data_IF_473741427467
#
_entry.id   IF_473741427467
#
_cell.length_a   1.000
_cell.length_b   1.000
_cell.length_c   1.000
_cell.angle_alpha   90.00
_cell.angle_beta   90.00
_cell.angle_gamma   90.00
#
_symmetry.space_group_name_H-M   'P 1'
#
loop_
_entity.id
_entity.type
_entity.pdbx_description
1 polymer ?
#
# COMPACT_ATOMS: atom_id res chain seq x y z
N UNK A 1 -2.58 -4.06 6.94
CA UNK A 1 -3.66 -5.23 6.66
C UNK A 1 -3.36 -6.30 6.36
N UNK A 2 -2.47 -6.33 4.99
CA UNK A 2 -2.39 -7.58 4.30
C UNK A 2 -1.26 -8.62 5.45
N UNK A 3 -0.05 -7.54 5.43
CA UNK A 3 1.44 -8.27 6.46
C UNK A 3 0.62 -8.82 7.83
N UNK A 4 -0.38 -7.80 8.31
CA UNK A 4 -1.08 -8.39 9.59
C UNK A 4 -1.34 -9.76 9.68
N UNK A 5 -2.39 -9.86 8.92
CA UNK A 5 -3.37 -10.82 8.15
C UNK A 5 -2.40 -12.38 8.04
N UNK A 6 -1.07 -12.25 7.12
CA UNK A 6 -0.80 -13.50 7.06
C UNK A 6 -0.11 -14.12 8.31
N UNK A 7 -0.06 -13.56 9.17
CA UNK A 7 0.34 -14.12 10.70
C UNK A 7 -0.41 -15.24 11.10
N UNK A 8 -1.60 -15.12 10.68
CA UNK A 8 -2.78 -16.16 10.71
C UNK A 8 -3.32 -17.09 10.15
N UNK A 9 -3.05 -16.46 8.53
CA UNK A 9 -3.47 -17.38 7.59
C UNK A 9 -2.07 -18.43 7.61
N UNK A 10 -1.15 -18.54 7.55
CA UNK A 10 -0.41 -19.72 7.48
C UNK A 10 0.00 -19.96 8.65
N UNK A 11 -0.49 -20.14 9.67
CA UNK A 11 -0.45 -20.78 10.85
C UNK A 11 -1.73 -22.01 10.67
N UNK A 12 -3.04 -21.05 10.51
CA UNK A 12 -4.52 -21.59 10.70
C UNK A 12 -4.64 -22.54 9.44
N UNK A 13 -4.58 -21.43 8.48
CA UNK A 13 -4.76 -22.21 6.90
C UNK A 13 -4.43 -23.12 6.55
N UNK A 14 -3.10 -22.79 6.68
CA UNK A 14 -1.67 -23.56 5.83
C UNK A 14 -0.94 -24.85 6.84
N UNK A 15 -1.03 -24.18 8.40
CA UNK A 15 -0.39 -25.04 8.85
C UNK A 15 1.40 -25.06 8.47
N UNK A 16 1.68 -23.87 7.68
CA UNK A 16 3.01 -23.49 7.38
C UNK A 16 3.10 -22.97 7.82
N UNK A 17 4.20 -22.27 9.07
CA UNK A 17 5.11 -21.26 9.55
C UNK A 17 6.21 -21.07 8.39
N UNK A 18 7.39 -22.10 7.76
CA UNK A 18 7.99 -21.72 6.86
C UNK A 18 7.68 -20.83 5.43
N UNK A 19 6.70 -21.06 5.22
CA UNK A 19 6.12 -19.97 3.99
C UNK A 19 5.63 -18.64 4.80
N UNK A 20 4.86 -18.39 6.11
CA UNK A 20 4.97 -17.15 6.30
C UNK A 20 6.34 -16.57 6.16
N UNK A 21 7.44 -17.17 6.69
CA UNK A 21 8.72 -16.02 6.53
C UNK A 21 9.28 -16.29 5.41
N UNK A 22 8.59 -16.97 4.36
CA UNK A 22 9.38 -16.60 2.95
C UNK A 22 8.48 -15.30 3.02
N UNK A 23 6.90 -15.40 2.63
CA UNK A 23 6.25 -14.34 2.13
C UNK A 23 7.05 -12.95 3.08
N UNK A 24 7.43 -12.74 4.18
CA UNK A 24 8.16 -11.34 4.40
C UNK A 24 9.42 -11.65 3.65
N UNK A 25 10.62 -12.33 3.48
CA UNK A 25 11.89 -12.37 2.33
C UNK A 25 11.27 -11.60 1.18
N UNK A 26 10.54 -12.78 0.26
CA UNK A 26 9.47 -12.14 -0.56
C UNK A 26 9.39 -10.64 -0.96
N UNK A 27 8.46 -10.31 0.43
CA UNK A 27 8.03 -8.65 0.35
C UNK A 27 9.44 -7.79 0.14
N UNK A 28 10.48 -8.20 1.16
CA UNK A 28 11.08 -7.56 1.29
C UNK A 28 12.32 -6.88 -0.25
N UNK A 29 12.43 -8.71 -0.96
CA UNK A 29 12.84 -8.73 -2.75
C UNK A 29 12.14 -7.96 -3.28
N UNK A 30 11.05 -8.10 -3.28
CA UNK A 30 10.48 -7.21 -4.32
C UNK A 30 10.46 -6.10 -4.33
N UNK A 31 10.49 -5.42 -2.85
CA UNK A 31 10.54 -3.75 -2.57
C UNK A 31 11.88 -3.42 -3.27
N UNK A 32 12.91 -4.08 -3.08
CA UNK A 32 14.67 -3.97 -3.80
C UNK A 32 13.93 -3.74 -5.47
N UNK A 33 13.47 -4.97 -5.76
CA UNK A 33 12.90 -4.83 -7.29
C UNK A 33 12.44 -4.14 -7.87
N UNK A 34 11.32 -3.28 -7.08
CA UNK A 34 10.42 -2.34 -7.18
C UNK A 34 11.08 -0.62 -7.35
N UNK A 35 11.64 -0.81 -6.22
CA UNK A 35 13.00 0.28 -6.32
C UNK A 35 14.20 0.92 -7.36
N UNK A 36 14.50 -0.37 -8.19
CA UNK A 36 15.26 -0.02 -9.57
C UNK A 36 14.06 0.23 -10.42
N UNK A 37 13.26 0.23 -10.98
CA UNK A 37 12.08 0.97 -11.74
C UNK A 37 11.17 2.13 -11.31
N UNK A 38 11.17 2.12 -10.08
CA UNK A 38 9.63 2.92 -9.40
C UNK A 38 10.19 4.55 -9.57
N UNK A 39 11.31 4.54 -9.55
CA UNK A 39 11.81 5.98 -10.13
C UNK A 39 11.79 6.13 -11.84
N UNK A 40 12.12 5.77 -12.73
CA UNK A 40 11.95 6.19 -13.75
C UNK A 40 10.74 6.04 -14.36
N UNK A 41 9.73 4.87 -13.55
CA UNK A 41 8.38 5.06 -14.72
C UNK A 41 7.63 6.04 -14.04
N UNK A 42 7.99 6.62 -12.70
CA UNK A 42 7.06 7.67 -11.64
C UNK A 42 7.38 9.06 -12.74
N UNK A 43 8.83 9.31 -13.13
CA UNK A 43 9.00 10.41 -14.19
C UNK A 43 8.51 10.14 -15.14
N UNK A 44 8.00 8.93 -15.99
CA UNK A 44 7.42 8.63 -17.34
C UNK A 44 5.46 9.00 -17.33
N UNK A 45 5.23 8.19 -16.04
CA UNK A 45 3.88 8.14 -15.67
C UNK A 45 2.94 9.43 -15.27
N UNK A 46 3.67 9.57 -14.35
CA UNK A 46 3.51 10.70 -13.40
C UNK A 46 3.58 9.64 -11.84
N UNK A 47 3.95 10.01 -10.92
CA UNK A 47 3.52 9.60 -9.30
C UNK A 47 1.96 8.92 -9.12
N UNK A 48 0.74 9.74 -9.13
CA UNK A 48 -0.58 9.82 -9.06
C UNK A 48 -1.03 8.46 -9.79
N UNK A 49 -1.15 8.77 -11.00
CA UNK A 49 -0.94 7.18 -12.38
C UNK A 49 -0.70 5.81 -12.03
N UNK A 50 0.92 6.38 -11.45
CA UNK A 50 1.66 5.13 -11.39
C UNK A 50 1.21 4.29 -9.71
N UNK A 51 0.87 5.08 -8.77
CA UNK A 51 0.17 4.97 -7.37
C UNK A 51 -1.51 3.87 -7.91
N UNK A 52 -2.01 4.62 -8.87
CA UNK A 52 -3.65 4.01 -8.65
C UNK A 52 -3.60 2.81 -9.35
N UNK A 53 -2.66 2.69 -10.85
CA UNK A 53 -1.92 1.48 -11.43
C UNK A 53 -1.62 0.40 -10.79
N UNK A 54 -0.54 0.89 -9.58
CA UNK A 54 -0.04 -0.07 -8.53
C UNK A 54 -0.97 -0.67 -7.56
N UNK A 55 -1.81 0.24 -7.15
CA UNK A 55 -3.00 -0.05 -6.04
C UNK A 55 -3.72 -1.08 -6.80
N UNK A 56 -4.75 -0.29 -7.91
CA UNK A 56 -5.37 -1.95 -9.27
C UNK A 56 -5.01 -2.78 -9.12
N UNK A 57 -3.75 -3.11 -9.59
CA UNK A 57 -3.02 -4.18 -9.63
C UNK A 57 -2.96 -5.00 -8.77
N UNK A 58 -2.55 -4.53 -7.43
CA UNK A 58 -2.51 -5.24 -6.04
C UNK A 58 -3.82 -6.08 -5.92
N UNK A 59 -5.08 -4.98 -5.83
CA UNK A 59 -6.52 -5.27 -5.51
C UNK A 59 -6.73 -6.70 -6.51
N UNK A 60 -6.59 -6.55 -7.46
CA UNK A 60 -6.77 -7.42 -9.01
C UNK A 60 -6.08 -8.83 -8.57
N UNK A 61 -5.10 -8.87 -8.17
CA UNK A 61 -4.13 -10.16 -7.91
C UNK A 61 -4.31 -10.53 -6.47
N UNK A 62 -5.61 -10.03 -5.67
CA UNK A 62 -5.78 -10.36 -4.00
C UNK A 62 -7.11 -10.77 -4.48
N UNK A 63 -8.04 -10.32 -5.41
CA UNK A 63 -9.92 -10.82 -5.51
C UNK A 63 -8.90 -12.11 -6.41
N UNK A 64 -8.53 -11.94 -6.96
CA UNK A 64 -8.40 -13.19 -8.04
C UNK A 64 -7.70 -14.53 -7.36
N UNK A 65 -6.72 -13.77 -6.66
CA UNK A 65 -6.09 -14.94 -5.31
C UNK A 65 -7.38 -15.68 -4.40
N UNK A 66 -8.95 -14.85 -4.10
CA UNK A 66 -9.37 -14.91 -3.75
C UNK A 66 -10.45 -15.89 -4.27
N UNK A 67 -10.91 -15.96 -5.26
CA UNK A 67 -11.83 -16.48 -6.22
C UNK A 67 -10.71 -18.30 -6.29
N UNK A 68 -9.00 -17.91 -6.73
CA UNK A 68 -8.63 -19.34 -7.03
C UNK A 68 -8.69 -20.13 -5.61
N UNK A 69 -9.24 -19.85 -4.01
CA UNK A 69 -8.84 -20.41 -2.80
C UNK A 69 -7.82 -21.38 -2.91
N UNK A 70 -6.40 -21.02 -3.30
CA UNK A 70 -4.91 -21.15 -3.43
C UNK A 70 -4.79 -22.41 -2.13
N UNK A 71 -4.50 -23.52 -1.75
CA UNK A 71 -4.68 -24.45 -1.27
C UNK A 71 -2.81 -24.78 -0.80
N UNK A 72 -2.38 -24.44 -1.81
CA UNK A 72 -0.49 -24.68 -1.47
C UNK A 72 -0.32 -23.16 -0.52
N UNK A 73 0.80 -23.43 -0.05
CA UNK A 73 1.10 -22.48 1.17
C UNK A 73 2.15 -21.50 0.00
N UNK A 74 2.62 -22.31 -0.73
CA UNK A 74 4.29 -21.72 -1.41
C UNK A 74 3.59 -20.86 -2.60
N UNK A 75 2.20 -21.61 -3.73
CA UNK A 75 1.33 -20.69 -3.96
C UNK A 75 0.82 -19.49 -4.21
N UNK A 76 0.17 -19.27 -2.88
CA UNK A 76 -0.45 -18.45 -2.22
C UNK A 76 1.04 -17.12 -1.92
N UNK A 77 2.72 -17.61 -1.26
CA UNK A 77 3.21 -16.93 -1.38
C UNK A 77 3.77 -16.10 -2.62
N UNK A 78 3.89 -16.85 -3.87
CA UNK A 78 3.90 -16.36 -4.85
C UNK A 78 2.66 -15.29 -5.45
N UNK A 79 1.81 -15.62 -5.00
CA UNK A 79 0.42 -14.23 -5.59
C UNK A 79 0.20 -13.13 -4.19
N UNK A 80 0.52 -13.25 -3.62
CA UNK A 80 0.97 -12.61 -2.27
C UNK A 80 2.15 -11.07 -2.64
N UNK A 81 3.24 -12.62 -3.33
CA UNK A 81 4.44 -11.48 -3.99
C UNK A 81 4.03 -10.59 -4.81
N UNK A 82 3.03 -10.92 -6.08
CA UNK A 82 2.50 -10.28 -6.95
C UNK A 82 1.63 -8.94 -6.60
N UNK A 83 1.21 -9.52 -5.21
CA UNK A 83 -0.17 -8.07 -4.83
C UNK A 83 0.51 -7.25 -3.89
N UNK A 84 2.09 -7.32 -3.54
CA UNK A 84 2.81 -6.89 -2.53
C UNK A 84 3.48 -5.75 -3.38
N UNK A 85 3.80 -5.93 -4.52
CA UNK A 85 4.29 -5.00 -5.70
C UNK A 85 3.45 -3.89 -5.38
N UNK A 86 2.22 -3.60 -5.26
CA UNK A 86 0.96 -2.49 -4.97
C UNK A 86 1.79 -1.83 -3.84
N UNK A 87 2.10 -2.65 -2.80
CA UNK A 87 2.29 -1.85 -1.57
C UNK A 87 3.68 -1.20 -1.89
N UNK A 88 4.75 -2.19 -2.44
CA UNK A 88 5.81 -1.59 -2.78
C UNK A 88 6.09 -0.33 -3.51
N UNK A 89 5.37 -0.07 -4.64
CA UNK A 89 5.82 0.39 -5.15
C UNK A 89 4.85 1.88 -4.81
N UNK A 90 3.86 2.21 -4.05
CA UNK A 90 3.32 3.07 -3.46
C UNK A 90 3.91 3.57 -2.12
N UNK A 91 4.80 2.65 -1.53
CA UNK A 91 5.72 2.92 -0.53
C UNK A 91 6.80 3.77 -0.77
N UNK A 92 7.12 3.91 -1.80
CA UNK A 92 8.79 4.25 -2.64
C UNK A 92 7.45 5.63 -3.32
N UNK A 93 6.37 5.86 -4.05
CA UNK A 93 6.24 6.78 -4.40
C UNK A 93 5.63 7.70 -3.20
N UNK A 94 5.45 7.27 -2.45
CA UNK A 94 4.73 8.37 -1.51
C UNK A 94 5.29 9.42 -0.51
N UNK A 95 6.90 8.77 -0.87
CA UNK A 95 8.16 9.96 -0.09
C UNK A 95 8.27 11.38 -1.39
N UNK A 96 7.87 10.86 -2.51
CA UNK A 96 8.06 12.11 -3.78
C UNK A 96 7.04 12.70 -3.64
N UNK A 97 5.78 11.85 -3.80
CA UNK A 97 4.09 12.93 -3.22
C UNK A 97 4.27 13.81 -1.80
N UNK A 98 4.89 13.44 -1.06
CA UNK A 98 4.62 14.69 -0.03
C UNK A 98 5.68 15.98 -0.93
N UNK A 99 6.96 15.23 -0.99
CA UNK A 99 7.90 16.24 -1.74
C UNK A 99 6.72 17.49 -2.71
N UNK A 100 6.06 16.98 -3.29
CA UNK A 100 5.36 17.48 -4.60
C UNK A 100 4.11 18.38 -3.71
N UNK A 101 3.78 17.85 -2.38
CA UNK A 101 2.55 18.73 -1.88
C UNK A 101 3.30 19.96 -1.26
N UNK A 102 4.68 19.63 -0.69
CA UNK A 102 5.53 20.91 -0.29
C UNK A 102 5.77 21.34 -1.28
N UNK A 103 6.28 21.51 -2.17
CA UNK A 103 6.72 22.40 -3.49
C UNK A 103 5.10 22.80 -4.09
N UNK A 104 3.98 21.96 -3.91
CA UNK A 104 2.71 23.12 -4.40
C UNK A 104 2.35 24.10 -3.24
N UNK A 105 2.61 24.02 -1.85
CA UNK A 105 2.26 24.54 -0.64
C UNK A 105 3.08 26.01 -0.98
N UNK A 106 4.50 25.59 -1.39
CA UNK A 106 5.30 26.60 -1.86
C UNK A 106 5.19 27.65 -3.21
N UNK A 107 4.58 27.13 -3.76
CA UNK A 107 3.87 27.85 -4.86
C UNK A 107 2.67 28.52 -4.35
N UNK A 108 2.09 28.09 -3.82
CA UNK A 108 0.60 29.00 -3.44
C UNK A 108 0.80 30.29 -2.46
N UNK A 109 1.38 29.65 -1.17
CA UNK A 109 1.71 30.08 -0.15
C UNK A 109 3.19 31.12 0.28
N UNK A 110 3.89 30.87 -0.74
CA UNK A 110 4.98 31.64 -0.98
C UNK A 110 6.61 31.05 0.28
N UNK A 111 5.81 30.71 0.81
CA UNK A 111 6.44 29.81 2.12
C UNK A 111 6.57 28.43 2.09
N UNK A 112 7.92 28.04 2.08
CA UNK A 112 8.39 26.45 2.60
C UNK A 112 7.63 25.71 3.83
N UNK A 113 7.16 24.98 4.01
CA UNK A 113 6.57 24.09 5.26
C UNK A 113 6.68 23.02 5.28
N UNK A 114 7.83 22.42 4.90
CA UNK A 114 8.37 20.77 5.28
C UNK A 114 8.04 20.28 6.45
N UNK A 115 8.68 20.98 7.68
CA UNK A 115 8.16 19.77 8.62
C UNK A 115 6.60 19.85 9.16
N UNK A 116 5.89 21.08 8.89
CA UNK A 116 4.62 20.89 9.22
C UNK A 116 3.71 19.82 8.43
N UNK A 117 4.25 19.76 6.98
CA UNK A 117 3.32 18.78 6.05
C UNK A 117 4.09 17.55 6.58
N UNK A 118 5.40 17.39 6.62
CA UNK A 118 5.51 15.97 7.29
C UNK A 118 5.06 15.71 8.46
N UNK A 119 4.94 16.76 9.57
CA UNK A 119 4.51 15.93 10.73
C UNK A 119 2.49 15.67 10.62
N UNK A 120 2.16 15.75 9.74
CA UNK A 120 0.84 15.88 9.44
C UNK A 120 0.93 14.38 8.60
N UNK A 121 1.71 14.36 7.76
CA UNK A 121 1.53 12.91 7.13
C UNK A 121 2.05 11.73 7.81
N UNK A 122 2.91 12.22 8.75
CA UNK A 122 3.59 10.92 10.20
C UNK A 122 2.26 10.74 10.86
N UNK A 123 1.62 11.52 11.12
CA UNK A 123 0.78 11.28 12.08
C UNK A 123 -0.69 10.87 11.20
N UNK A 124 -1.35 11.04 10.38
CA UNK A 124 -1.85 10.53 9.48
C UNK A 124 -1.63 9.14 9.18
N UNK A 125 -0.44 8.71 9.11
CA UNK A 125 0.04 7.35 8.84
C UNK A 125 -0.02 6.77 10.06
N UNK A 126 0.41 7.15 11.29
CA UNK A 126 0.37 6.48 12.49
C UNK A 126 -1.32 6.08 12.90
N UNK A 127 -1.89 7.30 12.27
CA UNK A 127 -3.54 7.03 13.05
C UNK A 127 -4.03 5.73 11.52
N UNK A 128 -4.04 5.97 10.22
CA UNK A 128 -3.59 4.85 9.52
C UNK A 128 -3.38 3.32 9.68
N UNK A 129 -2.15 2.92 10.66
CA UNK A 129 -1.91 1.83 10.52
C UNK A 129 -2.47 1.56 11.93
N UNK A 130 -2.65 2.18 12.72
CA UNK A 130 -3.71 1.61 14.62
C UNK A 130 -5.24 1.23 13.78
N UNK A 131 -5.81 2.31 12.68
CA UNK A 131 -6.73 1.77 12.63
C UNK A 131 -6.96 0.46 11.37
N UNK A 132 -6.24 0.20 10.64
CA UNK A 132 -5.70 -0.90 10.00
C UNK A 132 -5.70 -2.36 11.11
N UNK A 133 -4.75 -2.02 11.76
CA UNK A 133 -4.92 -3.55 12.81
C UNK A 133 -6.16 -3.67 13.68
N UNK A 134 -6.55 -2.48 14.16
CA UNK A 134 -8.13 -2.31 14.56
C UNK A 134 -8.98 -2.83 13.84
N UNK A 135 -9.36 -2.68 12.63
CA UNK A 135 -10.08 -3.17 11.23
C UNK A 135 -9.38 -4.75 11.76
N UNK A 136 -8.40 -5.34 11.56
CA UNK A 136 -7.78 -6.26 11.51
C UNK A 136 -8.55 -7.49 12.32
N UNK A 137 -8.72 -6.84 13.64
CA UNK A 137 -9.25 -7.77 14.94
C UNK A 137 -10.40 -7.58 14.68
N UNK A 138 -11.12 -6.51 14.30
CA UNK A 138 -12.67 -6.87 14.18
C UNK A 138 -13.35 -7.64 13.30
N UNK A 139 -12.68 -7.80 12.01
CA UNK A 139 -12.48 -8.65 11.32
C UNK A 139 -12.61 -10.14 11.56
N UNK A 140 -11.35 -10.64 12.35
CA UNK A 140 -11.14 -11.63 13.08
C UNK A 140 -12.31 -12.16 14.08
N UNK A 141 -12.79 -11.46 15.07
CA UNK A 141 -13.70 -10.95 15.75
C UNK A 141 -15.15 -11.64 15.11
N UNK A 142 -15.71 -10.89 14.29
CA UNK A 142 -16.67 -11.27 13.22
C UNK A 142 -17.06 -12.54 12.76
N UNK A 143 -15.54 -13.56 12.63
CA UNK A 143 -15.29 -14.57 12.08
C UNK A 143 -15.30 -15.69 13.31
N UNK A 144 -15.44 -15.29 14.35
CA UNK A 144 -15.75 -15.92 15.87
C UNK A 144 -13.87 -16.25 15.69
N UNK A 145 -12.87 -15.97 15.73
CA UNK A 145 -11.65 -16.06 16.14
C UNK A 145 -11.31 -16.01 17.85
N UNK A 146 -10.92 -17.52 17.65
CA UNK A 146 -10.12 -17.26 19.42
C UNK A 146 -9.03 -18.41 19.22
N UNK A 147 -8.29 -18.79 20.44
CA UNK A 147 -7.96 -19.79 20.34
C UNK A 147 -8.00 -20.74 20.38
N UNK A 148 -9.77 -21.15 21.04
CA UNK A 148 -10.20 -21.98 21.01
C UNK A 148 -10.80 -22.79 19.40
N UNK A 149 -11.32 -21.94 18.70
CA UNK A 149 -11.69 -21.87 17.67
C UNK A 149 -10.56 -21.74 16.09
N UNK A 150 -9.55 -21.49 16.23
CA UNK A 150 -8.92 -21.01 15.59
C UNK A 150 -8.34 -22.14 14.41
N UNK A 151 -8.91 -23.45 14.75
CA UNK A 151 -8.95 -24.57 13.43
C UNK A 151 -10.03 -25.09 13.35
N UNK A 152 -11.02 -24.50 13.30
CA UNK A 152 -12.48 -24.70 13.56
C UNK A 152 -12.84 -24.35 11.49
N UNK A 153 -13.15 -25.20 10.64
CA UNK A 153 -13.35 -24.74 9.22
C UNK A 153 -13.75 -23.37 8.43
N UNK A 154 -15.01 -23.11 9.36
CA UNK A 154 -16.04 -22.21 9.49
C UNK A 154 -14.54 -20.83 9.14
N UNK A 155 -14.08 -20.49 10.32
CA UNK A 155 -13.47 -19.76 11.18
C UNK A 155 -12.24 -19.63 10.09
N UNK A 156 -11.06 -20.95 9.78
CA UNK A 156 -9.79 -20.82 9.14
C UNK A 156 -10.45 -20.33 7.45
N UNK A 157 -11.86 -21.03 6.97
CA UNK A 157 -12.09 -20.28 5.57
C UNK A 157 -12.42 -18.68 5.81
N UNK A 158 -12.42 -18.48 6.60
CA UNK A 158 -13.39 -16.88 7.19
C UNK A 158 -11.61 -16.12 7.22
N UNK A 159 -10.58 -16.44 7.64
CA UNK A 159 -9.24 -15.48 7.97
C UNK A 159 -8.55 -16.07 6.35
N UNK A 160 -8.91 -16.84 5.37
CA UNK A 160 -8.77 -16.40 4.13
C UNK A 160 -8.86 -16.04 3.33
N UNK A 161 -10.59 -15.60 3.38
CA UNK A 161 -11.22 -14.77 2.39
C UNK A 161 -10.62 -13.17 3.19
N UNK A 162 -10.79 -12.74 5.11
CA UNK A 162 -10.53 -11.85 4.93
C UNK A 162 -8.50 -11.08 4.41
N UNK A 163 -7.71 -12.41 4.83
CA UNK A 163 -6.36 -11.97 4.17
C UNK A 163 -6.55 -11.65 2.75
N UNK A 164 -7.23 -11.96 1.73
CA UNK A 164 -7.41 -11.56 0.30
C UNK A 164 -8.44 -10.37 0.38
N UNK A 165 -9.91 -10.20 1.06
CA UNK A 165 -10.55 -9.25 0.39
C UNK A 165 -10.29 -7.95 0.88
N UNK A 166 -9.98 -7.55 2.48
CA UNK A 166 -10.04 -6.86 3.65
C UNK A 166 -8.66 -5.77 2.37
N UNK A 167 -7.28 -6.53 2.78
CA UNK A 167 -6.55 -5.52 1.42
C UNK A 167 -6.75 -5.31 0.53
N UNK A 168 -7.65 -6.03 -0.73
CA UNK A 168 -8.01 -5.54 -1.83
C UNK A 168 -8.73 -4.86 -1.66
N UNK A 169 -9.92 -4.31 -1.07
CA UNK A 169 -10.88 -3.02 -0.73
C UNK A 169 -9.93 -2.24 -0.06
N UNK A 170 -9.03 -2.27 0.57
CA UNK A 170 -7.97 -1.64 0.84
C UNK A 170 -7.49 -0.87 -0.20
N UNK A 171 -6.81 -1.43 -0.95
CA UNK A 171 -5.95 -0.80 -2.68
C UNK A 171 -7.06 -0.11 -3.09
N UNK A 172 -8.49 -0.51 -3.51
CA UNK A 172 -9.23 0.11 -4.21
C UNK A 172 -9.71 0.94 -3.45
N UNK A 173 -9.65 1.59 -2.35
CA UNK A 173 -10.20 2.71 -1.60
C UNK A 173 -9.04 4.05 -2.05
N UNK A 174 -7.79 3.10 -1.67
CA UNK A 174 -6.71 4.10 -2.02
C UNK A 174 -6.48 4.35 -3.23
N UNK A 175 -6.71 3.68 -4.52
CA UNK A 175 -6.99 4.19 -5.97
C UNK A 175 -7.95 5.02 -6.67
N UNK A 176 -9.21 5.07 -5.41
CA UNK A 176 -9.96 5.93 -5.64
C UNK A 176 -9.37 7.46 -4.13
N UNK A 177 -8.79 7.23 -3.16
CA UNK A 177 -8.74 8.46 -3.06
C UNK A 177 -7.50 9.20 -3.89
N UNK A 178 -6.78 8.41 -4.16
CA UNK A 178 -5.88 9.17 -5.45
C UNK A 178 -6.16 9.44 -6.20
N UNK A 179 -7.24 9.12 -6.96
CA UNK A 179 -8.06 9.65 -8.37
C UNK A 179 -8.84 10.66 -7.85
N UNK A 180 -9.56 10.94 -6.61
CA UNK A 180 -10.38 12.16 -6.59
C UNK A 180 -9.81 12.98 -5.71
N UNK A 181 -9.41 12.81 -4.69
CA UNK A 181 -8.55 13.51 -3.21
C UNK A 181 -7.10 14.31 -3.80
N UNK A 182 -6.13 13.49 -4.30
CA UNK A 182 -4.81 14.47 -4.49
C UNK A 182 -5.20 14.92 -5.94
N UNK A 183 -4.86 16.52 -6.06
CA UNK A 183 -4.84 16.86 -7.33
C UNK A 183 -3.96 17.66 -8.08
N UNK A 184 -2.44 16.92 -7.54
CA UNK A 184 -1.21 16.76 -8.29
C UNK A 184 -1.02 15.75 -9.18
N UNK A 185 -1.59 16.11 -10.37
CA UNK A 185 -1.09 15.13 -11.31
C UNK A 185 0.62 15.89 -12.19
N UNK A 186 0.88 14.72 -13.26
CA UNK A 186 2.48 14.90 -13.44
C UNK A 186 2.08 16.35 -14.48
N UNK A 187 1.31 16.75 -14.48
CA UNK A 187 1.45 18.41 -15.66
C UNK A 187 1.28 19.55 -14.40
N UNK A 188 0.67 19.46 -13.43
CA UNK A 188 0.87 20.38 -12.30
C UNK A 188 2.18 20.34 -11.26
N UNK A 189 2.76 19.18 -11.15
CA UNK A 189 3.94 19.04 -10.31
C UNK A 189 5.18 19.52 -11.50
N UNK A 190 5.35 19.17 -12.56
CA UNK A 190 6.17 19.96 -13.23
C UNK A 190 6.24 21.61 -13.90
N UNK A 191 4.82 21.93 -13.58
CA UNK A 191 4.47 23.52 -13.31
C UNK A 191 4.78 24.10 -12.83
N UNK A 192 4.39 23.31 -11.13
CA UNK A 192 4.98 23.56 -9.91
C UNK A 192 6.65 23.99 -9.57
N UNK A 193 7.30 22.95 -10.27
CA UNK A 193 9.12 22.53 -10.62
C UNK A 193 9.37 23.78 -11.04
N UNK A 194 8.56 24.27 -12.38
CA UNK A 194 9.42 25.42 -13.11
C UNK A 194 9.08 26.48 -12.34
N UNK A 195 7.89 26.90 -12.13
CA UNK A 195 8.09 28.29 -11.02
C UNK A 195 8.22 28.71 -9.89
N UNK A 196 8.98 27.72 -9.61
CA UNK A 196 10.20 27.05 -8.29
C UNK A 196 11.41 27.23 -8.74
N UNK A 197 11.98 26.87 -10.10
CA UNK A 197 13.37 27.67 -10.58
C UNK A 197 13.12 28.89 -11.03
N UNK A 198 11.92 29.18 -11.47
CA UNK A 198 11.92 31.06 -12.31
C UNK A 198 12.15 31.63 -10.98
N UNK A 199 11.28 31.84 -9.69
CA UNK A 199 11.45 32.47 -8.61
C UNK A 199 12.93 32.47 -7.82
N UNK A 200 14.11 31.56 -7.92
CA UNK A 200 14.93 31.15 -7.56
C UNK A 200 15.95 31.77 -8.42
N UNK A 201 15.84 31.76 -9.62
CA UNK A 201 16.95 32.61 -10.67
C UNK A 201 16.41 34.54 -10.55
N UNK A 202 15.47 34.46 -10.04
CA UNK A 202 15.09 35.91 -10.10
C UNK A 202 15.31 36.45 -8.74
N UNK A 203 15.73 35.54 -7.78
CA UNK A 203 16.33 36.15 -6.53
C UNK A 203 17.88 36.15 -6.23
N UNK A 204 17.91 36.06 -7.78
CA UNK A 204 20.08 35.81 -7.40
C UNK A 204 20.30 37.27 -8.20
#
# INVERSE_FOLDING_TARGET
TLTNMTTYLFPNFYGNIRAQSLSGLAGTVITLICASFTVPLSAKLGRKELGIAAALFGAAVLFVTNFLKLQNAYVFVVFYTFAYVGIAIFSLITWAMITDVIDDAQVHDGRRSDGTIYSVYSFARKVGQAASSGVAGLLLSIIGYSQATAFEPSVVNGIYHITCLAPAVGFVLLALSLAFLYPLDRKKVQENARILVEKENEAK
#
